data_IF_389310198915
#
_entry.id   IF_389310198915
#
_cell.length_a   1.000
_cell.length_b   1.000
_cell.length_c   1.000
_cell.angle_alpha   90.00
_cell.angle_beta   90.00
_cell.angle_gamma   90.00
#
_symmetry.space_group_name_H-M   'P 1'
#
loop_
_entity.id
_entity.type
_entity.pdbx_description
1 polymer ?
#
# COMPACT_ATOMS: atom_id res chain seq x y z
N UNK A 1 25.15 31.20 6.71
CA UNK A 1 24.07 31.38 7.99
C UNK A 1 23.25 29.81 8.15
N UNK A 2 23.87 28.82 9.22
CA UNK A 2 23.43 27.52 8.99
C UNK A 2 21.28 27.85 9.24
N UNK A 3 21.08 26.66 8.58
CA UNK A 3 19.25 26.69 8.51
C UNK A 3 19.43 26.37 10.40
N UNK A 4 17.83 27.22 10.56
CA UNK A 4 17.66 27.08 11.86
C UNK A 4 16.62 25.72 12.37
N UNK A 5 17.34 24.76 13.51
CA UNK A 5 17.12 23.38 14.22
C UNK A 5 15.72 22.98 14.11
N UNK A 6 14.80 24.42 14.27
CA UNK A 6 13.42 24.05 13.98
C UNK A 6 12.94 23.94 12.55
N UNK A 7 14.04 24.53 11.48
CA UNK A 7 13.17 24.24 10.38
C UNK A 7 13.79 23.02 9.94
N UNK A 8 14.65 22.68 10.15
CA UNK A 8 15.50 20.91 9.79
C UNK A 8 14.41 19.67 9.95
N UNK A 9 13.91 20.58 11.57
CA UNK A 9 12.82 19.16 12.04
C UNK A 9 11.68 18.90 11.29
N UNK A 10 10.83 20.29 11.40
CA UNK A 10 9.76 20.67 10.60
C UNK A 10 10.02 19.80 9.09
N UNK A 11 10.96 19.67 7.91
CA UNK A 11 11.49 19.36 7.40
C UNK A 11 11.38 17.68 7.14
N UNK A 12 11.66 17.25 8.58
CA UNK A 12 11.66 15.56 8.30
C UNK A 12 10.52 15.50 8.75
N UNK A 13 9.81 15.92 9.80
CA UNK A 13 8.91 15.80 9.79
C UNK A 13 7.48 15.65 8.44
N UNK A 14 7.77 16.71 8.04
CA UNK A 14 6.77 16.87 6.74
C UNK A 14 7.47 15.60 5.23
N UNK A 15 8.66 15.39 5.54
CA UNK A 15 8.97 13.94 4.78
C UNK A 15 8.62 12.45 5.08
N UNK A 16 8.64 12.14 6.52
CA UNK A 16 7.84 10.98 6.87
C UNK A 16 6.42 10.90 6.52
N UNK A 17 5.63 11.24 6.54
CA UNK A 17 4.57 11.16 6.06
C UNK A 17 4.47 10.73 4.35
N UNK A 18 5.44 10.89 3.56
CA UNK A 18 5.04 11.02 2.26
C UNK A 18 5.95 9.65 1.86
N UNK A 19 7.28 9.40 2.90
CA UNK A 19 8.00 8.15 3.02
C UNK A 19 7.21 6.76 3.81
N UNK A 20 6.12 7.00 4.60
CA UNK A 20 5.68 6.00 5.56
C UNK A 20 4.19 5.46 4.14
N UNK A 21 3.85 6.69 3.41
CA UNK A 21 2.98 6.67 2.14
C UNK A 21 3.85 5.58 1.35
N UNK A 22 4.77 5.78 0.24
CA UNK A 22 5.60 4.94 -0.31
C UNK A 22 5.17 3.26 0.34
N UNK A 23 6.41 2.93 1.35
CA UNK A 23 6.31 1.85 2.35
C UNK A 23 5.02 0.76 2.14
N UNK A 24 3.95 1.84 2.46
CA UNK A 24 2.37 0.90 2.42
C UNK A 24 2.20 0.70 0.96
N UNK A 25 2.38 1.81 -0.09
CA UNK A 25 2.10 1.34 -1.67
C UNK A 25 2.89 0.43 -2.18
N UNK A 26 4.18 0.16 -1.93
CA UNK A 26 5.14 -0.73 -1.96
C UNK A 26 4.53 -2.28 -1.24
N UNK A 27 4.10 -2.20 -0.09
CA UNK A 27 3.83 -3.61 0.67
C UNK A 27 2.08 -3.89 -0.05
N UNK A 28 1.28 -2.60 -0.43
CA UNK A 28 0.02 -3.30 -1.13
C UNK A 28 0.40 -3.87 -2.42
N UNK A 29 1.42 -3.42 -3.49
CA UNK A 29 2.35 -3.55 -4.85
C UNK A 29 2.21 -4.90 -4.63
N UNK A 30 3.47 -5.22 -3.06
CA UNK A 30 3.56 -6.64 -3.35
C UNK A 30 2.37 -7.97 -2.64
N UNK A 31 1.65 -7.14 -2.18
CA UNK A 31 0.17 -8.13 -1.44
C UNK A 31 -0.06 -8.40 -3.00
N UNK A 32 -0.71 -7.24 -3.70
CA UNK A 32 -1.26 -7.91 -5.07
C UNK A 32 -0.59 -8.90 -5.94
N UNK A 33 0.80 -8.32 -6.08
CA UNK A 33 1.60 -9.25 -6.78
C UNK A 33 1.39 -11.26 -6.21
N UNK A 34 2.06 -10.93 -4.88
CA UNK A 34 1.80 -12.49 -4.22
C UNK A 34 -0.01 -13.24 -4.16
N UNK A 35 -0.98 -12.45 -4.31
CA UNK A 35 -2.52 -12.64 -4.69
C UNK A 35 -2.63 -13.18 -5.90
N UNK A 36 -1.96 -12.42 -7.51
CA UNK A 36 -1.81 -12.93 -8.60
C UNK A 36 -1.05 -13.84 -8.99
N UNK A 37 0.10 -13.96 -8.22
CA UNK A 37 0.99 -15.04 -8.28
C UNK A 37 0.36 -16.15 -8.02
N UNK A 38 -0.23 -16.53 -6.74
CA UNK A 38 -0.74 -17.48 -6.05
C UNK A 38 -2.03 -18.22 -6.96
N UNK A 39 -2.77 -17.08 -7.70
CA UNK A 39 -3.94 -17.68 -8.03
C UNK A 39 -3.79 -18.19 -9.90
N UNK A 40 -2.41 -17.41 -10.36
CA UNK A 40 -1.48 -18.20 -11.49
C UNK A 40 -1.08 -19.63 -11.25
N UNK A 41 -0.51 -19.48 -10.37
CA UNK A 41 0.22 -20.83 -9.30
C UNK A 41 -0.95 -22.15 -9.05
N UNK A 42 -2.37 -21.74 -8.28
CA UNK A 42 -3.34 -22.89 -7.91
C UNK A 42 -3.84 -23.59 -8.96
N UNK A 43 -4.20 -23.25 -9.98
CA UNK A 43 -5.03 -24.02 -10.52
C UNK A 43 -6.53 -23.83 -10.88
N UNK A 44 -7.23 -24.16 -11.69
CA UNK A 44 -8.72 -23.84 -11.82
C UNK A 44 -10.08 -24.63 -11.19
N UNK A 45 -9.57 -24.77 -9.42
CA UNK A 45 -10.74 -24.28 -8.39
C UNK A 45 -11.93 -23.26 -8.26
N UNK A 46 -12.65 -23.48 -9.30
CA UNK A 46 -13.57 -22.43 -9.11
C UNK A 46 -14.04 -21.74 -7.89
N UNK A 47 -13.83 -21.98 -7.49
CA UNK A 47 -14.56 -21.90 -6.05
C UNK A 47 -12.98 -20.67 -4.69
N UNK A 48 -11.65 -20.97 -4.87
CA UNK A 48 -10.66 -20.88 -4.46
C UNK A 48 -10.39 -19.04 -5.05
N UNK A 49 -10.59 -18.86 -5.96
CA UNK A 49 -10.80 -17.42 -7.42
C UNK A 49 -11.45 -16.56 -6.55
N UNK A 50 -12.62 -16.75 -6.62
CA UNK A 50 -13.70 -16.38 -5.96
C UNK A 50 -13.61 -15.02 -4.54
N UNK A 51 -13.18 -15.90 -3.46
CA UNK A 51 -13.17 -15.71 -2.29
C UNK A 51 -11.59 -14.98 -2.05
N UNK A 52 -10.64 -15.35 -2.95
CA UNK A 52 -9.24 -14.43 -3.39
C UNK A 52 -9.51 -13.23 -3.98
N UNK A 53 -10.55 -12.81 -4.61
CA UNK A 53 -10.96 -11.71 -5.66
C UNK A 53 -11.69 -10.67 -4.06
N UNK A 54 -12.36 -11.55 -3.68
CA UNK A 54 -13.24 -10.52 -2.56
C UNK A 54 -12.07 -10.06 -1.80
N UNK A 55 -11.26 -11.22 -0.78
CA UNK A 55 -10.51 -10.44 -0.02
C UNK A 55 -9.42 -9.49 -0.66
N UNK A 56 -8.93 -9.51 -1.87
CA UNK A 56 -8.35 -8.73 -2.83
C UNK A 56 -8.93 -7.21 -3.16
N UNK A 57 -9.94 -7.64 -3.40
CA UNK A 57 -10.69 -6.44 -3.90
C UNK A 57 -11.24 -5.72 -2.61
N UNK A 58 -11.31 -5.88 -1.50
CA UNK A 58 -11.62 -5.38 -0.15
C UNK A 58 -10.20 -4.60 0.33
N UNK A 59 -8.79 -5.61 0.40
CA UNK A 59 -7.34 -5.03 0.61
C UNK A 59 -7.07 -3.57 -0.50
N UNK A 60 -7.57 -3.82 -1.92
CA UNK A 60 -7.47 -2.51 -2.96
C UNK A 60 -8.25 -1.57 -2.34
N UNK A 61 -9.40 -1.57 -1.62
CA UNK A 61 -10.29 -0.54 -1.80
C UNK A 61 -9.96 -0.15 -0.53
N UNK A 62 -9.57 -0.69 0.85
CA UNK A 62 -8.77 -0.49 2.01
C UNK A 62 -7.75 0.52 2.06
N UNK A 63 -6.75 0.26 0.67
CA UNK A 63 -5.88 1.23 0.30
C UNK A 63 -6.44 2.10 -0.19
N UNK A 64 -6.96 2.02 -1.64
CA UNK A 64 -7.95 3.41 -2.09
C UNK A 64 -7.62 4.26 -1.04
N UNK A 65 -8.93 3.84 -0.54
CA UNK A 65 -9.86 4.93 0.96
C UNK A 65 -8.63 5.44 1.84
N UNK A 66 -7.82 4.57 1.87
CA UNK A 66 -6.14 5.07 3.05
C UNK A 66 -5.47 6.43 1.78
N UNK A 67 -5.42 5.75 0.65
CA UNK A 67 -5.04 6.94 -0.44
C UNK A 67 -5.10 7.94 -0.63
N UNK A 68 -6.88 8.19 -0.64
CA UNK A 68 -7.94 8.72 -1.27
C UNK A 68 -7.54 9.97 0.42
N UNK A 69 -8.00 9.30 1.88
CA UNK A 69 -7.73 10.12 3.07
C UNK A 69 -6.11 11.02 2.82
N UNK A 70 -5.23 10.85 2.20
CA UNK A 70 -4.19 11.20 2.42
C UNK A 70 -3.91 11.92 1.62
N UNK A 71 -4.67 11.86 0.27
CA UNK A 71 -4.18 12.80 -1.23
C UNK A 71 -5.06 13.98 -0.69
#
# INVERSE_FOLDING_TARGET
>A
MAPPPVLAAAVLSSLLVPLTQLIIGVLVLAAVVVSVHRLVQRGPTRMGGAMLLIGGALVCVAVLSYLVQTF
#
